data_IF_078049547083
#
_entry.id   IF_078049547083
#
_cell.length_a   1.000
_cell.length_b   1.000
_cell.length_c   1.000
_cell.angle_alpha   90.00
_cell.angle_beta   90.00
_cell.angle_gamma   90.00
#
_symmetry.space_group_name_H-M   'P 1'
#
loop_
_entity.id
_entity.type
_entity.pdbx_description
1 polymer ?
#
# COMPACT_ATOMS: atom_id res chain seq x y z
N UNK A 1 -36.72 -3.42 4.07
CA UNK A 1 -37.25 -1.91 3.48
C UNK A 1 -36.88 -2.12 2.21
N UNK A 2 -37.48 -0.54 1.51
CA UNK A 2 -36.69 -0.49 -0.14
C UNK A 2 -36.88 0.94 -0.29
N UNK A 3 -35.87 1.39 -0.72
CA UNK A 3 -36.23 2.66 -1.62
C UNK A 3 -35.87 2.87 -2.53
N UNK A 4 -36.53 3.77 -3.24
CA UNK A 4 -36.18 4.37 -4.61
C UNK A 4 -35.44 5.69 -4.28
N UNK A 5 -34.29 5.72 -5.19
CA UNK A 5 -33.30 6.26 -5.34
C UNK A 5 -33.51 7.34 -6.65
N UNK A 6 -33.78 8.25 -6.79
CA UNK A 6 -33.76 8.90 -8.15
C UNK A 6 -33.06 9.85 -8.58
N UNK A 7 -31.81 9.93 -9.27
CA UNK A 7 -30.72 10.30 -9.65
C UNK A 7 -30.97 11.95 -10.48
N UNK A 8 -31.53 13.14 -10.34
CA UNK A 8 -32.07 14.01 -11.20
C UNK A 8 -31.68 14.22 -12.37
N UNK A 9 -32.34 14.75 -13.62
CA UNK A 9 -31.95 14.93 -14.94
C UNK A 9 -31.06 13.47 -15.39
N UNK A 10 -30.95 13.37 -16.70
CA UNK A 10 -30.21 12.22 -17.37
C UNK A 10 -30.69 12.59 -18.62
N UNK A 11 -29.75 12.13 -19.25
CA UNK A 11 -29.30 11.36 -20.55
C UNK A 11 -29.61 13.35 -21.07
N UNK A 12 -30.94 13.63 -22.24
CA UNK A 12 -30.55 14.49 -22.60
C UNK A 12 -30.98 16.27 -21.69
N UNK A 13 -30.94 16.19 -20.66
CA UNK A 13 -31.89 16.96 -19.67
C UNK A 13 -30.04 16.89 -18.57
N UNK A 14 -29.35 18.27 -18.65
CA UNK A 14 -27.92 18.09 -18.01
C UNK A 14 -28.44 18.79 -16.62
N UNK A 15 -29.63 19.15 -16.23
CA UNK A 15 -30.20 19.61 -14.72
C UNK A 15 -29.49 21.29 -15.01
N UNK A 16 -29.01 21.58 -13.94
CA UNK A 16 -28.33 22.68 -13.85
C UNK A 16 -26.58 22.44 -14.06
N UNK A 17 -25.97 23.89 -14.66
CA UNK A 17 -24.77 23.61 -15.13
C UNK A 17 -24.01 25.03 -14.30
N UNK A 18 -22.74 24.78 -14.19
CA UNK A 18 -21.99 25.72 -13.59
C UNK A 18 -21.11 25.24 -12.99
N UNK A 19 -19.90 26.23 -13.19
CA UNK A 19 -18.29 25.81 -12.43
C UNK A 19 -17.81 24.64 -13.05
N UNK A 20 -18.08 24.04 -14.45
CA UNK A 20 -17.46 23.14 -15.03
C UNK A 20 -18.29 21.52 -14.42
N UNK A 21 -19.39 21.73 -13.69
CA UNK A 21 -20.30 20.63 -13.99
C UNK A 21 -21.72 20.65 -13.92
N UNK A 22 -22.20 19.53 -14.00
CA UNK A 22 -23.65 19.38 -14.77
C UNK A 22 -24.33 18.61 -13.22
N UNK A 23 -25.66 18.95 -12.95
CA UNK A 23 -26.31 18.23 -11.96
C UNK A 23 -26.11 16.92 -12.43
N UNK A 24 -26.67 16.30 -13.15
CA UNK A 24 -27.05 14.96 -13.77
C UNK A 24 -25.89 13.98 -13.76
N UNK A 25 -24.65 14.68 -13.64
CA UNK A 25 -23.52 13.65 -13.20
C UNK A 25 -22.97 13.65 -11.74
N UNK A 26 -23.16 14.32 -11.14
CA UNK A 26 -23.35 14.50 -9.63
C UNK A 26 -24.22 14.10 -9.37
N UNK A 27 -25.32 13.74 -9.35
CA UNK A 27 -26.69 13.42 -8.71
C UNK A 27 -26.36 11.72 -9.03
N UNK A 28 -26.18 11.20 -10.09
CA UNK A 28 -26.08 10.14 -10.72
C UNK A 28 -24.85 9.63 -9.71
N UNK A 29 -23.40 10.28 -9.79
CA UNK A 29 -22.74 9.70 -9.05
C UNK A 29 -22.92 9.40 -7.28
N UNK A 30 -23.38 10.46 -6.35
CA UNK A 30 -24.31 10.21 -5.27
C UNK A 30 -24.93 9.14 -5.45
N UNK A 31 -25.54 8.82 -5.80
CA UNK A 31 -27.11 7.94 -5.76
C UNK A 31 -26.18 6.23 -5.93
N UNK A 32 -25.09 6.37 -7.27
CA UNK A 32 -24.23 4.80 -7.34
C UNK A 32 -23.69 4.17 -5.82
N UNK A 33 -22.73 5.06 -5.28
CA UNK A 33 -22.38 5.29 -4.18
C UNK A 33 -23.11 4.82 -3.15
N UNK A 34 -24.28 5.44 -2.87
CA UNK A 34 -25.65 5.57 -1.81
C UNK A 34 -26.10 4.19 -1.75
N UNK A 35 -26.16 3.79 -3.50
CA UNK A 35 -26.57 2.28 -3.46
C UNK A 35 -25.73 1.31 -2.89
N UNK A 36 -25.31 1.47 -3.08
CA UNK A 36 -23.86 0.73 -2.52
C UNK A 36 -24.11 0.35 -0.92
N UNK A 37 -23.90 1.76 -0.32
CA UNK A 37 -24.26 1.89 1.63
C UNK A 37 -25.32 1.37 1.54
N UNK A 38 -26.32 1.61 1.14
CA UNK A 38 -27.64 1.13 1.95
C UNK A 38 -27.99 -0.32 1.62
N UNK A 39 -27.02 -1.42 0.67
CA UNK A 39 -27.40 -2.31 0.47
C UNK A 39 -26.72 -3.31 1.61
N UNK A 40 -25.37 -2.25 1.45
CA UNK A 40 -24.39 -3.44 2.58
C UNK A 40 -25.61 -3.01 4.27
N UNK A 41 -25.76 -1.96 4.23
CA UNK A 41 -26.77 -1.74 5.58
C UNK A 41 -28.32 -2.78 5.32
N UNK A 42 -28.11 -3.55 4.55
CA UNK A 42 -29.86 -4.32 4.61
C UNK A 42 -30.94 -3.61 3.97
N UNK A 43 -30.60 -2.60 2.96
CA UNK A 43 -31.64 -1.51 3.04
C UNK A 43 -32.01 -2.18 0.72
N UNK A 44 -32.72 -2.75 0.61
CA UNK A 44 -32.73 -2.75 -0.94
C UNK A 44 -32.96 -1.46 -1.64
N UNK A 45 -32.57 -1.37 -2.88
CA UNK A 45 -32.77 -0.51 -3.35
C UNK A 45 -32.90 -0.04 -5.27
N UNK A 46 -33.98 0.48 -5.09
CA UNK A 46 -34.18 0.70 -6.72
C UNK A 46 -33.64 2.16 -7.39
N UNK A 47 -33.04 2.06 -8.48
CA UNK A 47 -32.55 3.09 -9.37
C UNK A 47 -33.67 3.43 -10.12
N UNK A 48 -33.94 4.99 -10.40
CA UNK A 48 -34.77 5.34 -11.43
C UNK A 48 -33.58 5.44 -12.65
N UNK A 49 -32.48 5.24 -12.66
CA UNK A 49 -31.87 5.29 -13.66
C UNK A 49 -30.00 4.99 -12.67
N UNK A 50 -29.30 4.49 -13.69
CA UNK A 50 -28.06 3.73 -13.06
C UNK A 50 -26.74 4.39 -14.34
N UNK A 51 -27.36 5.24 -15.32
CA UNK A 51 -26.39 5.39 -16.36
C UNK A 51 -26.88 7.04 -16.90
N UNK A 52 -26.10 7.53 -17.85
CA UNK A 52 -26.68 9.00 -17.88
C UNK A 52 -27.61 8.80 -19.27
N UNK A 53 -28.76 8.70 -18.80
CA UNK A 53 -29.87 8.26 -19.86
C UNK A 53 -31.02 8.73 -18.91
N UNK A 54 -32.36 9.62 -19.74
CA UNK A 54 -33.99 9.55 -19.37
C UNK A 54 -34.34 8.60 -18.92
N UNK A 55 -35.05 8.13 -17.75
CA UNK A 55 -35.44 7.27 -17.04
C UNK A 55 -36.63 6.53 -18.03
N UNK A 56 -37.37 7.64 -18.36
CA UNK A 56 -38.85 7.29 -19.71
C UNK A 56 -38.42 7.12 -21.10
N UNK A 57 -37.14 7.66 -21.44
CA UNK A 57 -36.66 7.51 -22.61
C UNK A 57 -37.52 8.55 -23.55
N UNK A 58 -38.08 9.20 -23.25
CA UNK A 58 -39.16 10.41 -23.61
C UNK A 58 -38.36 11.51 -23.99
N UNK A 59 -37.34 11.50 -24.68
CA UNK A 59 -36.49 13.06 -25.10
C UNK A 59 -37.68 14.20 -25.44
N UNK A 60 -37.91 15.54 -25.12
CA UNK A 60 -38.66 16.47 -25.27
C UNK A 60 -39.78 16.38 -24.71
N UNK A 61 -40.32 15.47 -23.55
CA UNK A 61 -41.57 15.02 -22.90
C UNK A 61 -41.43 15.22 -21.33
N UNK A 62 -40.75 15.94 -20.94
CA UNK A 62 -40.63 16.18 -19.35
C UNK A 62 -41.60 15.65 -18.37
N UNK A 63 -43.00 16.00 -18.93
CA UNK A 63 -43.95 15.25 -17.95
C UNK A 63 -44.11 13.93 -17.77
N UNK A 64 -44.15 13.19 -19.03
CA UNK A 64 -43.52 12.11 -19.27
C UNK A 64 -42.43 11.45 -18.72
N UNK A 65 -41.33 12.02 -18.40
CA UNK A 65 -39.98 11.32 -17.71
C UNK A 65 -40.39 11.53 -16.74
N UNK A 66 -40.92 12.48 -15.75
CA UNK A 66 -40.93 12.83 -14.08
C UNK A 66 -42.42 11.60 -13.65
N UNK A 67 -43.04 11.25 -14.66
CA UNK A 67 -44.32 10.41 -14.38
C UNK A 67 -43.50 8.86 -14.46
N UNK A 68 -42.51 8.58 -15.73
CA UNK A 68 -41.32 7.88 -15.96
C UNK A 68 -40.92 6.84 -14.10
N UNK A 69 -40.40 8.61 -13.91
CA UNK A 69 -39.63 7.95 -12.31
C UNK A 69 -40.92 7.59 -11.44
N UNK A 70 -41.95 8.25 -11.30
CA UNK A 70 -43.10 8.02 -10.76
C UNK A 70 -43.48 6.46 -10.95
N UNK A 71 -43.67 5.64 -12.09
CA UNK A 71 -44.18 4.76 -12.41
C UNK A 71 -43.04 3.46 -11.92
N UNK A 72 -41.86 3.54 -12.01
CA UNK A 72 -40.61 2.55 -11.72
C UNK A 72 -41.02 2.66 -9.92
N UNK A 73 -41.11 3.52 -9.25
CA UNK A 73 -41.51 3.28 -8.07
C UNK A 73 -42.17 3.01 -7.51
N UNK A 74 -43.77 2.83 -8.18
CA UNK A 74 -44.86 2.44 -7.78
C UNK A 74 -44.76 1.11 -7.96
N UNK A 75 -44.51 0.78 -9.17
CA UNK A 75 -44.24 -0.52 -10.12
C UNK A 75 -43.68 -1.28 -8.58
N UNK A 76 -42.12 -1.04 -8.31
CA UNK A 76 -41.04 -1.41 -6.98
C UNK A 76 -41.93 -2.10 -5.61
N UNK A 77 -43.11 -1.23 -5.39
CA UNK A 77 -43.83 -1.29 -3.87
C UNK A 77 -42.73 -0.10 -3.11
N UNK A 78 -41.95 0.61 -3.38
CA UNK A 78 -41.02 0.97 -2.33
C UNK A 78 -41.82 1.62 -1.23
N UNK A 79 -40.94 1.46 -0.08
CA UNK A 79 -41.18 2.32 1.26
C UNK A 79 -40.80 3.57 1.08
N UNK A 80 -39.60 4.57 0.44
CA UNK A 80 -39.30 5.52 0.63
C UNK A 80 -38.63 6.15 -0.94
N UNK A 81 -39.15 7.15 -1.41
CA UNK A 81 -38.92 7.61 -2.69
C UNK A 81 -37.76 9.21 -2.54
N UNK A 82 -36.87 8.75 -2.88
CA UNK A 82 -35.89 10.01 -2.76
C UNK A 82 -35.22 10.66 -4.15
N UNK A 83 -35.70 11.76 -4.45
CA UNK A 83 -35.09 12.42 -4.98
C UNK A 83 -34.11 12.93 -5.08
N UNK A 84 -32.16 13.36 -5.86
CA UNK A 84 -31.33 13.47 -5.46
C UNK A 84 -31.21 14.60 -6.50
N UNK A 85 -31.06 16.10 -5.80
CA UNK A 85 -30.78 16.86 -6.78
C UNK A 85 -29.65 18.36 -6.33
N UNK A 86 -29.37 18.67 -6.97
CA UNK A 86 -28.24 19.94 -6.70
C UNK A 86 -28.48 21.31 -7.06
N UNK A 87 -28.83 21.94 -6.19
CA UNK A 87 -29.58 23.32 -6.45
C UNK A 87 -28.76 24.76 -7.24
N UNK A 88 -29.36 26.12 -7.41
CA UNK A 88 -28.93 26.57 -8.87
C UNK A 88 -29.88 28.25 -7.76
N UNK A 89 -29.50 29.03 -8.99
CA UNK A 89 -30.12 30.42 -8.65
C UNK A 89 -29.42 31.36 -6.91
N UNK A 90 -28.41 31.40 -7.09
CA UNK A 90 -26.59 32.16 -6.26
C UNK A 90 -27.34 32.04 -4.83
N UNK A 91 -27.59 30.48 -4.31
CA UNK A 91 -27.70 30.45 -2.97
C UNK A 91 -26.25 29.48 -2.35
N UNK A 92 -26.60 29.31 -1.22
CA UNK A 92 -25.75 28.15 -0.49
C UNK A 92 -26.30 27.12 0.53
N UNK A 93 -25.72 25.82 0.85
CA UNK A 93 -26.28 25.11 1.55
C UNK A 93 -27.28 24.14 1.00
N UNK A 94 -27.73 23.27 2.46
CA UNK A 94 -28.86 21.94 2.19
C UNK A 94 -29.86 22.50 2.25
N UNK A 95 -30.98 21.93 1.41
CA UNK A 95 -32.66 21.92 1.89
C UNK A 95 -33.00 20.21 1.00
N UNK A 96 -34.21 19.70 1.81
CA UNK A 96 -34.57 19.25 1.63
C UNK A 96 -36.43 19.60 1.27
N UNK A 97 -37.06 19.01 -0.20
CA UNK A 97 -38.18 19.62 0.01
C UNK A 97 -39.19 18.35 -0.33
N UNK A 98 -40.43 18.49 0.41
CA UNK A 98 -41.52 17.68 0.40
C UNK A 98 -43.13 18.50 -0.05
N UNK A 99 -43.71 17.37 -0.33
CA UNK A 99 -45.13 18.12 -0.93
C UNK A 99 -45.73 18.33 -0.15
N UNK A 100 -45.80 18.05 1.68
CA UNK A 100 -46.82 18.69 2.56
C UNK A 100 -46.25 17.86 4.30
N UNK A 101 -46.61 18.69 5.01
CA UNK A 101 -45.61 18.96 6.37
C UNK A 101 -47.34 17.83 6.99
N UNK A 102 -46.53 17.23 8.62
CA UNK A 102 -47.13 16.36 9.07
C UNK A 102 -46.94 14.67 8.70
N UNK A 103 -46.53 14.15 7.87
CA UNK A 103 -46.51 12.94 7.43
C UNK A 103 -45.07 12.61 7.48
N UNK A 104 -45.01 10.96 6.93
CA UNK A 104 -43.57 10.42 6.70
C UNK A 104 -42.61 11.04 6.11
N UNK A 105 -42.95 11.77 5.11
CA UNK A 105 -42.15 12.34 4.25
C UNK A 105 -41.21 13.52 4.97
N UNK A 106 -42.11 14.36 5.68
CA UNK A 106 -41.30 15.28 6.45
C UNK A 106 -40.85 14.76 8.03
N UNK A 107 -40.73 13.40 8.71
CA UNK A 107 -40.26 12.86 9.34
C UNK A 107 -38.82 11.77 8.88
N UNK A 108 -39.02 11.56 7.50
CA UNK A 108 -37.96 11.21 6.67
C UNK A 108 -36.95 12.33 6.22
N UNK A 109 -37.43 13.48 6.28
CA UNK A 109 -36.61 14.69 5.50
C UNK A 109 -35.83 15.20 6.95
N UNK A 110 -36.46 15.60 7.97
CA UNK A 110 -35.93 15.68 9.13
C UNK A 110 -34.99 14.84 10.01
N UNK A 111 -35.00 13.70 9.18
CA UNK A 111 -33.75 12.54 9.78
C UNK A 111 -32.64 12.78 9.57
N UNK A 112 -33.01 13.05 7.69
CA UNK A 112 -31.93 13.23 6.71
C UNK A 112 -31.20 14.19 6.85
N UNK A 113 -31.85 15.91 7.29
CA UNK A 113 -31.51 16.55 6.56
C UNK A 113 -29.94 17.13 7.92
N UNK A 114 -29.95 16.22 9.33
CA UNK A 114 -29.00 17.18 10.18
C UNK A 114 -27.64 16.25 9.76
N UNK A 115 -27.51 15.32 9.13
CA UNK A 115 -26.63 14.83 8.70
C UNK A 115 -25.92 15.09 7.03
N UNK A 116 -26.56 15.23 6.48
CA UNK A 116 -26.20 15.94 5.11
C UNK A 116 -25.87 17.62 5.72
N UNK A 117 -26.00 18.32 6.94
CA UNK A 117 -25.57 19.73 6.87
C UNK A 117 -24.26 19.36 8.14
N UNK A 118 -24.28 18.27 8.34
CA UNK A 118 -22.71 17.78 9.07
C UNK A 118 -21.86 17.49 8.30
N UNK A 119 -22.15 16.89 6.79
CA UNK A 119 -21.23 16.15 6.11
C UNK A 119 -20.82 17.20 5.37
N UNK A 120 -21.77 18.43 4.82
CA UNK A 120 -21.27 19.21 3.75
C UNK A 120 -21.09 20.43 4.67
N UNK A 121 -20.95 20.47 5.71
CA UNK A 121 -20.37 21.79 6.53
C UNK A 121 -20.61 23.19 5.62
N UNK A 122 -22.12 22.98 5.37
CA UNK A 122 -22.87 24.38 4.74
C UNK A 122 -24.06 24.21 5.29
N UNK A 123 -24.18 25.69 5.12
CA UNK A 123 -25.70 26.21 5.58
C UNK A 123 -26.89 25.23 5.61
N UNK A 124 -27.74 25.63 6.16
CA UNK A 124 -29.32 24.56 6.83
C UNK A 124 -30.26 25.39 6.41
N UNK A 125 -30.66 25.45 5.27
CA UNK A 125 -32.08 26.30 4.30
C UNK A 125 -33.27 24.89 4.90
N UNK A 126 -32.72 24.33 5.59
CA UNK A 126 -34.27 23.48 6.38
C UNK A 126 -35.20 22.63 5.32
N UNK A 127 -36.64 22.20 5.94
CA UNK A 127 -37.22 21.27 5.28
C UNK A 127 -38.14 22.15 4.88
N UNK A 128 -38.87 22.51 2.77
CA UNK A 128 -39.76 22.99 2.78
C UNK A 128 -40.76 22.12 1.76
N UNK A 129 -41.67 23.24 1.71
CA UNK A 129 -42.85 22.59 0.75
C UNK A 129 -42.83 22.75 -0.46
N UNK A 130 -42.70 22.18 -1.15
CA UNK A 130 -43.23 22.36 -2.55
C UNK A 130 -43.53 21.42 -3.57
N UNK A 131 -44.75 21.97 -4.76
CA UNK A 131 -44.94 21.28 -5.31
C UNK A 131 -44.72 20.39 -6.55
N UNK A 132 -43.67 19.41 -6.26
CA UNK A 132 -42.55 18.91 -7.23
C UNK A 132 -43.54 17.67 -7.73
N UNK A 133 -43.68 17.71 -9.17
CA UNK A 133 -44.26 16.21 -9.89
C UNK A 133 -44.27 14.95 -9.19
N UNK A 134 -42.58 14.62 -8.57
CA UNK A 134 -42.42 13.39 -8.68
C UNK A 134 -42.97 12.99 -7.31
N UNK A 135 -42.94 13.83 -6.30
CA UNK A 135 -43.16 13.99 -4.14
C UNK A 135 -44.84 13.75 -4.70
N UNK A 136 -45.81 14.83 -5.45
CA UNK A 136 -46.74 14.77 -5.64
C UNK A 136 -47.42 13.86 -5.81
N UNK A 137 -47.03 12.67 -7.06
CA UNK A 137 -47.89 11.41 -8.12
C UNK A 137 -47.29 10.46 -7.41
N UNK A 138 -45.94 9.95 -6.11
CA UNK A 138 -45.94 8.95 -5.45
C UNK A 138 -46.99 8.47 -3.97
N UNK A 139 -47.30 7.43 -3.94
CA UNK A 139 -48.29 6.95 -2.96
C UNK A 139 -47.50 6.57 -2.06
N UNK A 140 -46.01 6.23 -1.62
CA UNK A 140 -45.22 6.27 -0.85
C UNK A 140 -45.02 7.70 -0.48
N UNK A 141 -44.17 7.61 1.61
CA UNK A 141 -43.29 9.02 1.45
C UNK A 141 -42.50 9.51 0.83
N UNK A 142 -42.05 10.64 -0.16
CA UNK A 142 -41.01 11.12 -1.31
C UNK A 142 -40.85 12.66 -0.64
N UNK A 143 -39.47 12.26 -0.93
CA UNK A 143 -38.35 13.52 -0.48
C UNK A 143 -37.51 14.02 -2.08
N UNK A 144 -37.15 15.26 -1.90
CA UNK A 144 -35.91 15.54 -2.79
C UNK A 144 -35.04 16.23 -1.72
N UNK A 145 -33.44 16.18 -2.42
CA UNK A 145 -32.65 16.47 -1.34
C UNK A 145 -31.84 17.34 -2.29
N UNK A 146 -31.51 18.70 -1.72
CA UNK A 146 -30.82 19.79 -2.68
C UNK A 146 -29.51 20.01 -1.86
N UNK A 147 -28.64 19.04 -2.20
CA UNK A 147 -27.31 19.22 -2.07
C UNK A 147 -26.38 20.14 -2.42
N UNK A 148 -26.46 21.36 -1.93
CA UNK A 148 -25.80 22.56 -2.23
C UNK A 148 -26.04 22.96 -3.42
N UNK A 149 -25.07 24.60 -3.46
CA UNK A 149 -25.41 25.26 -5.24
C UNK A 149 -24.32 24.79 -6.16
N UNK A 150 -25.02 24.32 -7.10
CA UNK A 150 -23.91 24.29 -8.56
C UNK A 150 -23.40 25.39 -9.14
N UNK A 151 -23.81 26.64 -9.17
CA UNK A 151 -23.68 28.30 -9.62
C UNK A 151 -23.27 28.42 -8.15
N UNK A 152 -22.81 27.76 -6.87
CA UNK A 152 -21.50 28.60 -5.63
C UNK A 152 -20.49 27.98 -5.90
N UNK A 153 -19.24 28.84 -6.19
CA UNK A 153 -18.15 28.64 -6.03
C UNK A 153 -17.09 27.63 -5.12
N UNK A 154 -17.68 27.80 -4.02
CA UNK A 154 -17.52 27.32 -2.40
C UNK A 154 -18.77 25.65 -2.69
N UNK A 155 -19.27 25.83 -3.07
CA UNK A 155 -20.32 24.68 -3.00
C UNK A 155 -19.76 23.35 -3.91
N UNK A 156 -20.00 24.14 -5.40
CA UNK A 156 -19.09 23.51 -6.45
C UNK A 156 -17.90 23.09 -6.11
N UNK A 157 -16.95 23.14 -5.38
CA UNK A 157 -15.48 23.53 -5.10
C UNK A 157 -15.90 21.87 -4.19
N UNK A 158 -16.32 21.99 -3.30
CA UNK A 158 -16.84 20.52 -2.61
C UNK A 158 -17.32 19.73 -3.50
N UNK A 159 -18.35 20.03 -4.46
CA UNK A 159 -18.76 18.73 -5.24
C UNK A 159 -18.60 18.22 -6.44
N UNK A 160 -16.84 18.98 -6.86
CA UNK A 160 -15.97 18.37 -7.61
C UNK A 160 -15.01 17.16 -6.60
N UNK A 161 -14.90 17.38 -5.74
CA UNK A 161 -14.18 16.38 -5.43
C UNK A 161 -15.10 14.91 -5.06
N UNK A 162 -14.51 13.75 -5.39
CA UNK A 162 -15.40 12.31 -5.21
C UNK A 162 -15.34 11.87 -3.87
N UNK A 163 -14.70 12.52 -3.21
CA UNK A 163 -14.25 11.97 -1.65
C UNK A 163 -15.74 12.65 -0.80
N UNK A 164 -16.12 13.67 -1.20
CA UNK A 164 -17.16 14.76 -0.23
C UNK A 164 -18.37 14.22 -1.12
N UNK A 165 -18.51 13.63 -2.39
CA UNK A 165 -19.82 12.59 -2.91
C UNK A 165 -19.87 11.83 -2.04
N UNK A 166 -18.96 10.71 -1.96
CA UNK A 166 -19.28 9.34 -1.21
C UNK A 166 -19.57 9.99 0.36
N UNK A 167 -18.87 11.34 0.80
CA UNK A 167 -19.57 12.09 2.05
C UNK A 167 -20.73 12.25 2.39
N UNK A 168 -21.39 12.46 1.35
CA UNK A 168 -23.31 13.06 1.17
C UNK A 168 -23.31 11.56 0.70
N UNK A 169 -23.40 10.71 0.25
CA UNK A 169 -24.10 9.07 -0.06
C UNK A 169 -23.45 8.99 1.69
N UNK A 170 -22.57 8.91 2.21
CA UNK A 170 -23.06 8.21 3.65
C UNK A 170 -23.81 9.03 4.80
N UNK A 171 -23.57 10.79 4.52
CA UNK A 171 -24.91 11.05 5.57
C UNK A 171 -26.40 10.25 4.75
N UNK A 172 -26.30 10.24 3.81
CA UNK A 172 -28.13 9.88 3.44
C UNK A 172 -28.13 8.83 3.79
N UNK A 173 -27.01 7.99 3.61
CA UNK A 173 -27.43 6.60 4.18
C UNK A 173 -27.70 6.46 5.71
N UNK A 174 -27.05 7.09 6.72
CA UNK A 174 -27.40 7.46 8.27
C UNK A 174 -28.53 8.18 8.43
N UNK A 175 -28.95 8.64 7.90
CA UNK A 175 -29.99 9.61 7.40
C UNK A 175 -31.60 9.00 7.31
N UNK A 176 -31.38 7.79 6.50
CA UNK A 176 -32.40 6.72 5.92
C UNK A 176 -32.61 5.64 7.00
N UNK A 177 -31.17 4.99 7.45
CA UNK A 177 -31.10 4.04 8.35
C UNK A 177 -32.04 4.71 9.87
N UNK A 178 -31.90 5.59 10.20
CA UNK A 178 -32.12 6.10 11.73
C UNK A 178 -33.57 6.16 10.84
N UNK A 179 -34.56 7.05 10.20
CA UNK A 179 -35.48 7.12 9.57
C UNK A 179 -36.18 5.53 9.86
N UNK A 180 -35.66 4.32 9.19
CA UNK A 180 -35.82 3.06 9.69
C UNK A 180 -35.74 2.38 10.57
N UNK A 181 -35.33 2.68 11.31
CA UNK A 181 -34.59 2.30 12.78
C UNK A 181 -33.51 1.43 12.49
N UNK A 182 -32.92 1.63 11.29
CA UNK A 182 -31.95 0.48 11.14
C UNK A 182 -30.65 0.94 11.80
N UNK A 183 -29.47 0.39 12.44
CA UNK A 183 -27.94 0.56 12.97
C UNK A 183 -27.27 0.95 11.67
N UNK A 184 -26.70 2.19 11.28
CA UNK A 184 -25.92 2.30 10.65
C UNK A 184 -25.03 1.74 10.45
N UNK A 185 -24.05 0.60 9.90
CA UNK A 185 -23.03 -0.42 9.48
C UNK A 185 -21.79 0.47 8.73
N UNK A 186 -20.77 1.19 9.60
CA UNK A 186 -19.58 2.01 8.33
C UNK A 186 -19.31 0.96 7.29
N UNK A 187 -18.99 0.90 6.35
CA UNK A 187 -17.90 0.45 5.89
C UNK A 187 -16.48 -0.32 6.19
N UNK A 188 -16.64 -1.60 6.06
CA UNK A 188 -15.09 -2.24 6.68
C UNK A 188 -14.04 -1.84 5.87
N UNK A 189 -13.00 -1.19 5.97
CA UNK A 189 -12.21 -1.44 5.07
C UNK A 189 -10.99 -1.86 6.07
N UNK A 190 -9.85 -2.62 5.27
CA UNK A 190 -8.53 -2.86 5.81
C UNK A 190 -7.48 -1.98 5.70
N UNK A 191 -6.74 -0.51 6.43
CA UNK A 191 -5.82 -0.08 5.77
C UNK A 191 -4.91 -0.78 6.32
N UNK A 192 -3.57 -0.90 4.74
CA UNK A 192 -2.39 -1.30 4.95
C UNK A 192 -1.57 -0.15 5.20
N UNK A 193 -0.98 -0.50 6.67
CA UNK A 193 0.36 0.09 6.83
C UNK A 193 1.61 -0.19 6.91
N UNK A 194 2.56 -0.05 6.10
CA UNK A 194 3.62 -0.23 6.34
C UNK A 194 5.12 0.68 6.21
N UNK A 195 5.60 0.42 7.27
CA UNK A 195 6.86 0.96 8.50
C UNK A 195 6.11 1.93 8.99
N UNK A 196 4.84 2.10 9.52
CA UNK A 196 4.33 3.41 10.46
C UNK A 196 3.46 4.06 9.83
N UNK A 197 3.58 3.87 7.83
CA UNK A 197 2.72 5.04 6.96
C UNK A 197 1.89 3.83 6.41
N UNK A 198 0.39 4.66 6.44
CA UNK A 198 -0.83 3.90 5.38
C UNK A 198 -0.29 3.87 4.14
N UNK A 199 -0.09 3.23 2.99
CA UNK A 199 -0.16 2.89 1.98
C UNK A 199 -1.37 2.93 0.98
N UNK A 200 -2.45 2.21 1.70
CA UNK A 200 -3.70 1.81 0.72
C UNK A 200 -4.60 1.49 1.90
N UNK A 201 -6.37 1.03 1.36
CA UNK A 201 -7.05 0.47 2.24
C UNK A 201 -7.88 -0.39 1.41
N UNK A 202 -8.50 -1.42 1.95
CA UNK A 202 -9.09 -2.54 0.94
C UNK A 202 -9.85 -3.01 1.37
N UNK A 203 -11.36 -3.42 0.77
CA UNK A 203 -12.47 -3.59 1.52
C UNK A 203 -12.54 -5.39 1.72
N UNK A 204 -11.50 -6.44 1.68
CA UNK A 204 -11.11 -7.26 1.99
C UNK A 204 -9.87 -7.38 2.73
N UNK A 205 -10.10 -8.13 3.91
CA UNK A 205 -9.17 -8.48 4.81
C UNK A 205 -8.02 -9.19 4.50
N UNK A 206 -8.27 -10.30 3.22
CA UNK A 206 -7.04 -11.11 2.79
C UNK A 206 -6.30 -10.59 1.97
N UNK A 207 -6.94 -9.45 0.73
CA UNK A 207 -6.52 -8.96 0.31
C UNK A 207 -5.34 -7.91 1.03
N UNK A 208 -5.92 -7.43 1.48
CA UNK A 208 -4.94 -6.63 2.84
C UNK A 208 -3.78 -7.31 3.38
N UNK A 209 -3.74 -8.63 4.13
CA UNK A 209 -3.14 -9.32 4.56
C UNK A 209 -2.04 -9.45 3.29
N UNK A 210 -2.49 -10.13 1.96
CA UNK A 210 -1.95 -11.02 0.99
C UNK A 210 -0.87 -9.60 0.57
N UNK A 211 -0.94 -8.39 0.44
CA UNK A 211 -0.03 -7.62 -0.05
C UNK A 211 1.02 -6.86 0.77
N UNK A 212 0.19 -6.97 2.58
CA UNK A 212 1.70 -7.32 3.82
C UNK A 212 2.33 -8.04 3.47
N UNK A 213 1.94 -9.10 3.42
CA UNK A 213 3.25 -10.46 3.02
C UNK A 213 4.04 -9.91 2.06
N UNK A 214 3.19 -9.69 0.56
CA UNK A 214 4.14 -9.34 -0.77
C UNK A 214 5.28 -8.35 -0.46
N UNK A 215 4.77 -7.14 0.00
CA UNK A 215 5.66 -5.84 0.28
C UNK A 215 6.79 -6.30 1.50
N UNK A 216 6.65 -6.79 2.51
CA UNK A 216 7.62 -7.37 3.31
C UNK A 216 8.23 -8.21 3.16
N UNK A 217 7.66 -9.73 2.50
CA UNK A 217 8.71 -10.22 1.86
C UNK A 217 9.75 -10.03 0.34
N UNK A 218 9.25 -9.25 -0.36
CA UNK A 218 10.00 -8.61 -1.27
C UNK A 218 11.31 -7.42 -0.62
N UNK A 219 11.45 -7.68 0.64
CA UNK A 219 12.16 -6.16 1.40
C UNK A 219 11.88 -4.51 1.27
N UNK A 220 10.68 -4.37 0.32
CA UNK A 220 10.28 -3.36 0.21
C UNK A 220 10.20 -2.74 1.64
N UNK A 221 9.32 -3.06 2.59
CA UNK A 221 9.34 -2.80 4.00
C UNK A 221 10.02 -3.90 5.17
N UNK A 222 10.01 -3.34 6.03
CA UNK A 222 10.60 -3.73 7.18
C UNK A 222 9.47 -4.65 7.83
N UNK A 223 8.20 -3.80 8.23
CA UNK A 223 7.30 -4.01 8.89
C UNK A 223 6.01 -3.65 8.50
N UNK A 224 4.52 -4.57 8.71
CA UNK A 224 3.46 -4.24 8.11
C UNK A 224 2.19 -4.99 8.95
N UNK A 225 1.17 -4.22 8.76
CA UNK A 225 0.01 -4.15 9.97
C UNK A 225 -1.44 -3.64 8.65
N UNK A 226 -2.49 -4.75 8.58
CA UNK A 226 -3.43 -4.71 8.13
C UNK A 226 -4.57 -3.81 10.18
N UNK A 227 -5.03 -2.96 9.86
CA UNK A 227 -5.50 -2.46 10.86
C UNK A 227 -7.47 -2.07 10.08
N UNK A 228 -8.40 -2.43 10.77
CA UNK A 228 -9.61 -2.30 10.42
C UNK A 228 -9.85 -0.34 10.88
N UNK A 229 -10.62 -0.01 9.45
CA UNK A 229 -10.71 1.66 9.82
C UNK A 229 -11.77 2.11 10.86
N UNK A 230 -12.67 1.02 11.47
CA UNK A 230 -13.88 1.24 12.27
C UNK A 230 -13.51 1.80 13.84
N UNK A 231 -12.94 0.45 13.82
CA UNK A 231 -11.79 0.78 15.74
C UNK A 231 -10.67 1.00 15.75
N UNK A 232 -9.99 1.00 14.79
CA UNK A 232 -8.80 1.11 14.89
C UNK A 232 -7.79 -0.34 15.29
N UNK A 233 -8.58 -1.26 15.26
CA UNK A 233 -7.74 -2.73 15.92
C UNK A 233 -7.10 -3.00 14.60
N UNK A 234 -5.45 -3.92 15.16
CA UNK A 234 -4.77 -4.24 14.31
C UNK A 234 -5.13 -5.74 13.84
N UNK A 235 -5.77 -6.36 12.76
CA UNK A 235 -5.92 -7.79 12.45
C UNK A 235 -5.03 -8.72 12.02
N UNK A 236 -4.28 -7.66 12.09
CA UNK A 236 -2.72 -8.29 10.83
C UNK A 236 -1.78 -7.82 11.14
N UNK A 237 -0.64 -8.47 11.57
CA UNK A 237 0.83 -8.02 12.04
C UNK A 237 2.07 -8.53 11.07
N UNK A 238 2.68 -8.32 10.28
CA UNK A 238 4.11 -8.97 9.83
C UNK A 238 5.66 -7.96 9.73
N UNK A 239 6.37 -9.05 10.46
CA UNK A 239 7.60 -8.82 10.26
C UNK A 239 7.84 -10.12 9.58
N UNK A 240 9.08 -9.75 8.58
CA UNK A 240 9.97 -11.14 8.09
C UNK A 240 10.72 -11.30 9.65
N UNK A 241 10.27 -12.49 10.75
CA UNK A 241 11.03 -13.15 11.65
C UNK A 241 12.93 -13.07 11.33
N UNK A 242 13.00 -12.53 12.23
CA UNK A 242 14.92 -13.16 12.03
C UNK A 242 14.73 -14.74 12.09
N UNK A 243 15.51 -14.59 11.25
CA UNK A 243 15.75 -15.90 10.64
C UNK A 243 17.12 -16.85 11.66
N UNK A 244 17.01 -17.78 11.50
CA UNK A 244 18.35 -18.45 12.12
C UNK A 244 19.52 -17.98 11.50
N UNK A 245 20.45 -16.30 11.46
CA UNK A 245 21.26 -16.08 10.87
C UNK A 245 22.01 -17.12 10.75
N UNK A 246 22.92 -16.72 9.17
CA UNK A 246 23.83 -17.74 8.64
C UNK A 246 24.84 -17.67 9.23
N UNK A 247 25.46 -18.56 10.11
CA UNK A 247 26.72 -18.48 10.81
C UNK A 247 28.34 -18.27 9.75
N UNK A 248 28.85 -17.96 10.63
CA UNK A 248 30.50 -17.76 9.72
C UNK A 248 31.46 -18.94 9.96
N UNK A 249 31.51 -19.71 11.41
CA UNK A 249 31.84 -20.87 11.25
C UNK A 249 31.18 -21.84 10.70
N UNK A 250 32.15 -23.37 10.36
CA UNK A 250 31.10 -24.62 9.49
C UNK A 250 32.49 -25.06 8.65
N UNK A 251 31.69 -26.43 8.18
CA UNK A 251 31.65 -26.83 7.17
C UNK A 251 31.15 -26.24 5.96
N UNK A 252 31.64 -25.85 4.89
CA UNK A 252 31.34 -25.47 3.40
C UNK A 252 30.66 -26.76 2.95
N UNK A 253 29.40 -26.00 1.79
CA UNK A 253 28.70 -27.02 0.98
C UNK A 253 28.99 -26.82 -0.46
N UNK A 254 29.41 -25.80 -0.98
CA UNK A 254 29.49 -25.32 -2.32
C UNK A 254 30.60 -25.96 -3.12
N UNK A 255 31.07 -26.11 -4.20
CA UNK A 255 32.33 -26.64 -4.49
C UNK A 255 33.04 -25.12 -4.93
N UNK A 256 34.20 -25.47 -5.28
CA UNK A 256 35.50 -24.69 -6.25
C UNK A 256 34.87 -24.25 -7.65
N UNK A 257 34.15 -25.37 -8.40
CA UNK A 257 33.89 -25.35 -9.53
C UNK A 257 32.62 -24.56 -9.63
N UNK A 258 31.56 -24.43 -8.94
CA UNK A 258 30.67 -23.64 -8.64
C UNK A 258 30.88 -22.44 -8.23
N UNK A 259 31.92 -21.99 -7.43
CA UNK A 259 32.36 -20.66 -7.64
C UNK A 259 33.26 -19.90 -8.81
N UNK A 260 33.80 -20.63 -9.31
CA UNK A 260 34.85 -20.69 -10.70
C UNK A 260 33.08 -20.25 -11.77
N UNK A 261 32.38 -21.04 -11.67
CA UNK A 261 31.27 -21.01 -12.57
C UNK A 261 30.34 -19.33 -12.48
N UNK A 262 30.55 -19.21 -11.52
CA UNK A 262 29.80 -18.23 -10.99
C UNK A 262 30.30 -17.12 -11.45
N UNK A 263 31.34 -16.93 -10.87
CA UNK A 263 32.56 -15.80 -11.10
C UNK A 263 32.74 -15.65 -12.50
N UNK A 264 32.99 -16.70 -13.64
CA UNK A 264 33.13 -16.38 -14.92
C UNK A 264 31.97 -15.48 -15.35
N UNK A 265 31.03 -15.72 -15.19
CA UNK A 265 30.10 -15.39 -16.10
C UNK A 265 29.96 -13.42 -15.68
N UNK A 266 30.42 -13.06 -14.82
CA UNK A 266 30.87 -11.89 -14.32
C UNK A 266 31.94 -11.27 -14.77
N UNK A 267 33.21 -11.75 -14.71
CA UNK A 267 34.25 -11.66 -15.06
C UNK A 267 35.13 -13.09 -15.65
N UNK A 268 35.16 -13.11 -16.73
CA UNK A 268 35.50 -14.06 -17.45
C UNK A 268 37.13 -14.13 -17.30
N UNK A 269 38.16 -12.97 -17.21
CA UNK A 269 39.45 -13.13 -16.92
C UNK A 269 40.05 -12.90 -15.66
N UNK A 270 39.10 -13.53 -14.77
CA UNK A 270 39.52 -12.89 -13.69
C UNK A 270 40.77 -14.22 -13.05
N UNK A 271 41.47 -13.65 -12.07
CA UNK A 271 42.57 -14.50 -11.57
C UNK A 271 41.67 -15.77 -10.80
N UNK A 272 42.77 -16.75 -10.65
CA UNK A 272 41.67 -18.06 -9.94
C UNK A 272 42.18 -18.20 -8.32
N UNK A 273 41.94 -17.10 -7.61
CA UNK A 273 42.18 -17.35 -6.47
C UNK A 273 41.49 -17.87 -5.60
N UNK A 274 40.42 -18.52 -5.98
CA UNK A 274 39.55 -19.69 -5.25
C UNK A 274 39.82 -20.64 -4.31
N UNK A 275 40.89 -21.57 -4.84
CA UNK A 275 41.53 -22.32 -4.12
C UNK A 275 42.17 -21.82 -2.94
N UNK A 276 42.79 -20.45 -2.75
CA UNK A 276 43.16 -19.94 -1.56
C UNK A 276 42.32 -20.02 -0.87
N UNK A 277 40.89 -19.42 -1.27
CA UNK A 277 39.69 -19.38 0.08
C UNK A 277 39.36 -20.85 0.85
N UNK A 278 39.45 -21.40 -0.32
CA UNK A 278 39.08 -23.01 0.20
C UNK A 278 40.25 -23.42 1.25
N UNK A 279 41.01 -23.58 1.13
CA UNK A 279 42.67 -24.17 1.53
C UNK A 279 42.69 -23.17 2.92
N UNK A 280 42.85 -21.82 3.22
CA UNK A 280 42.39 -20.91 4.05
C UNK A 280 41.41 -21.14 4.88
N UNK A 281 39.62 -20.84 4.23
CA UNK A 281 38.55 -20.73 5.16
C UNK A 281 38.52 -22.34 5.87
N UNK A 282 38.70 -23.51 5.34
CA UNK A 282 38.62 -25.11 5.81
C UNK A 282 40.11 -24.80 6.75
N UNK A 283 41.17 -24.11 6.82
CA UNK A 283 42.01 -24.14 7.45
C UNK A 283 41.42 -23.36 9.07
N UNK A 284 40.97 -22.59 8.81
CA UNK A 284 40.36 -21.51 10.11
C UNK A 284 38.98 -21.89 10.13
N UNK A 285 38.33 -22.90 9.78
CA UNK A 285 37.13 -23.53 9.80
C UNK A 285 36.08 -21.98 9.26
N UNK A 286 36.04 -21.56 8.88
CA UNK A 286 35.02 -20.57 7.90
C UNK A 286 34.74 -21.40 6.99
N UNK A 287 33.22 -21.08 6.60
CA UNK A 287 32.81 -21.43 5.55
C UNK A 287 32.97 -20.88 4.29
N UNK A 288 33.89 -21.33 3.89
CA UNK A 288 34.62 -20.50 2.69
C UNK A 288 33.94 -19.96 1.44
N UNK A 289 33.16 -20.17 1.06
CA UNK A 289 32.20 -20.17 0.08
C UNK A 289 31.62 -18.35 0.51
N UNK A 290 31.13 -18.17 1.74
CA UNK A 290 30.63 -16.98 1.91
C UNK A 290 30.97 -16.06 1.66
N UNK A 291 33.32 -16.23 1.86
CA UNK A 291 33.85 -15.30 2.27
C UNK A 291 34.10 -14.87 0.37
N UNK A 292 34.30 -15.84 -0.43
CA UNK A 292 34.40 -15.99 -1.72
C UNK A 292 32.99 -14.82 -2.18
N UNK A 293 31.72 -15.01 -1.87
CA UNK A 293 30.79 -14.22 -1.82
C UNK A 293 30.99 -12.67 -1.42
N UNK A 294 31.51 -12.43 -0.67
CA UNK A 294 31.78 -11.58 0.09
C UNK A 294 32.86 -10.35 -0.98
N UNK A 295 34.11 -11.19 -1.18
CA UNK A 295 34.97 -10.79 -2.36
C UNK A 295 34.29 -10.58 -3.35
N UNK A 296 33.23 -11.40 -3.86
CA UNK A 296 32.69 -10.45 -5.31
C UNK A 296 32.29 -9.45 -5.32
N UNK A 297 31.16 -9.03 -3.63
CA UNK A 297 30.98 -7.92 -3.64
C UNK A 297 31.57 -6.70 -3.30
N UNK A 298 32.66 -6.98 -2.61
CA UNK A 298 34.03 -6.11 -2.39
C UNK A 298 34.79 -5.29 -3.60
N UNK A 299 34.68 -6.38 -4.83
CA UNK A 299 35.96 -6.31 -5.90
C UNK A 299 35.03 -6.35 -6.87
N UNK A 300 34.25 -5.64 -7.00
CA UNK A 300 33.02 -6.24 -8.19
C UNK A 300 32.92 -7.43 -8.99
N UNK A 301 33.42 -8.15 -8.53
CA UNK A 301 33.71 -9.48 -9.17
C UNK A 301 35.29 -9.12 -10.17
N UNK A 302 36.03 -9.26 -9.22
CA UNK A 302 37.30 -8.85 -9.13
C UNK A 302 37.98 -7.98 -10.69
N UNK A 303 36.71 -6.90 -10.61
CA UNK A 303 36.90 -6.07 -11.55
C UNK A 303 37.95 -4.78 -11.17
N UNK A 304 37.66 -4.64 -9.61
CA UNK A 304 38.16 -3.69 -9.03
C UNK A 304 37.56 -2.29 -10.05
N UNK A 305 36.90 -1.68 -9.33
CA UNK A 305 36.75 -0.44 -9.63
C UNK A 305 36.03 0.79 -8.57
N UNK A 306 36.48 0.55 -7.13
CA UNK A 306 36.22 1.36 -5.92
C UNK A 306 37.54 1.71 -5.74
N UNK A 307 37.76 2.08 -3.78
CA UNK A 307 39.13 2.43 -3.62
C UNK A 307 40.21 1.38 -3.26
N UNK A 308 39.88 0.05 -3.99
CA UNK A 308 40.64 -0.96 -3.63
C UNK A 308 40.96 -1.83 -5.37
N UNK A 309 42.72 -0.96 -5.59
CA UNK A 309 43.58 -1.55 -6.76
C UNK A 309 43.75 -3.26 -6.74
N UNK A 310 43.41 -3.93 -8.04
CA UNK A 310 43.74 -5.25 -7.77
C UNK A 310 45.10 -5.26 -7.53
N UNK A 311 46.34 -4.62 -7.59
CA UNK A 311 47.87 -4.78 -7.10
C UNK A 311 47.95 -4.52 -5.57
N UNK A 312 46.73 -4.60 -4.96
CA UNK A 312 47.11 -4.21 -3.50
C UNK A 312 46.18 -5.85 -2.53
N UNK A 313 46.25 -6.90 -3.33
CA UNK A 313 45.72 -7.97 -3.48
C UNK A 313 44.68 -8.29 -1.88
N UNK A 314 43.74 -6.80 -2.06
CA UNK A 314 42.90 -6.74 -0.76
C UNK A 314 41.23 -6.69 -1.17
N UNK A 315 41.21 -8.49 -1.59
CA UNK A 315 39.53 -8.87 -1.64
C UNK A 315 38.68 -8.21 -0.82
N UNK A 316 38.68 -8.40 0.56
CA UNK A 316 37.65 -7.55 1.55
C UNK A 316 37.61 -6.28 1.74
N UNK A 317 38.56 -5.84 1.16
CA UNK A 317 38.22 -4.05 1.49
C UNK A 317 38.91 -3.12 2.83
N UNK A 318 39.67 -4.34 3.00
CA UNK A 318 40.15 -4.04 4.80
C UNK A 318 41.30 -2.88 4.72
N UNK A 319 40.40 -1.76 5.38
CA UNK A 319 40.55 -0.25 5.75
C UNK A 319 41.89 0.27 5.89
N UNK A 320 42.58 1.24 6.09
CA UNK A 320 44.44 1.52 6.11
C UNK A 320 44.28 1.78 7.47
N UNK A 321 45.37 0.73 7.59
CA UNK A 321 46.50 1.08 8.98
C UNK A 321 47.29 2.51 8.88
N UNK A 322 47.25 2.89 10.49
CA UNK A 322 48.09 3.76 10.38
C UNK A 322 47.83 5.58 10.38
N UNK A 323 46.68 5.51 9.26
CA UNK A 323 46.48 6.54 8.57
C UNK A 323 46.73 6.87 7.38
N UNK A 324 46.74 6.22 6.68
CA UNK A 324 47.36 6.26 5.13
C UNK A 324 46.04 6.29 4.23
N UNK A 325 45.66 7.00 2.83
CA UNK A 325 44.61 7.84 2.65
C UNK A 325 43.98 6.03 1.73
N UNK A 326 44.80 4.89 1.84
CA UNK A 326 44.25 3.74 1.02
C UNK A 326 44.22 2.22 1.44
N UNK A 327 43.12 1.59 1.01
CA UNK A 327 43.17 0.09 2.22
C UNK A 327 44.61 -1.08 2.42
N UNK A 328 44.51 -1.53 2.93
CA UNK A 328 45.96 -2.50 3.38
C UNK A 328 45.79 -3.00 2.24
N UNK A 329 47.48 -3.28 2.23
CA UNK A 329 48.15 -4.06 0.52
C UNK A 329 48.71 -5.18 1.67
N UNK A 330 48.53 -6.24 0.53
CA UNK A 330 49.26 -7.65 0.32
C UNK A 330 50.18 -7.69 -0.41
N UNK A 331 51.50 -8.63 -0.38
CA UNK A 331 52.52 -8.94 -1.33
C UNK A 331 52.07 -10.33 -2.05
N UNK A 332 51.04 -11.28 -1.40
CA UNK A 332 51.02 -12.02 -2.35
C UNK A 332 49.35 -12.43 -2.52
N UNK A 333 48.43 -12.97 -3.77
CA UNK A 333 47.06 -12.96 -3.41
C UNK A 333 46.98 -14.11 -2.60
N UNK A 334 47.84 -15.07 -2.21
CA UNK A 334 47.48 -16.14 -0.66
C UNK A 334 47.42 -15.07 0.43
N UNK A 335 48.10 -14.62 0.87
CA UNK A 335 48.20 -13.04 1.68
C UNK A 335 47.02 -12.73 1.64
N UNK A 336 46.97 -11.69 0.78
CA UNK A 336 45.23 -10.88 0.96
C UNK A 336 44.06 -11.76 1.00
N UNK A 337 44.09 -13.36 0.55
CA UNK A 337 42.85 -13.96 0.68
C UNK A 337 43.13 -13.89 2.43
N UNK A 338 44.35 -14.64 3.18
CA UNK A 338 44.24 -14.92 4.65
C UNK A 338 44.25 -13.80 5.48
N UNK A 339 43.97 -12.42 4.95
CA UNK A 339 44.02 -11.15 5.69
C UNK A 339 42.74 -11.30 5.61
N UNK A 340 41.74 -11.32 4.88
CA UNK A 340 40.44 -11.31 4.60
C UNK A 340 39.79 -12.09 5.35
N UNK A 341 39.98 -13.86 5.29
CA UNK A 341 39.32 -14.41 6.46
C UNK A 341 39.85 -14.13 7.82
N UNK A 342 41.16 -13.85 7.92
CA UNK A 342 41.60 -13.09 9.79
C UNK A 342 40.83 -12.74 9.77
N UNK A 343 40.11 -11.11 9.24
CA UNK A 343 38.83 -10.10 10.07
C UNK A 343 37.93 -11.08 10.11
N UNK A 344 37.39 -11.69 9.08
CA UNK A 344 36.44 -12.81 9.00
C UNK A 344 36.35 -13.43 10.44
N UNK A 345 37.37 -14.49 11.01
CA UNK A 345 37.93 -15.18 11.96
C UNK A 345 37.65 -14.14 13.20
N UNK A 346 38.56 -12.96 13.14
CA UNK A 346 38.18 -12.14 14.32
C UNK A 346 36.96 -11.65 14.74
N UNK A 347 36.12 -11.41 13.86
CA UNK A 347 34.42 -11.31 13.96
C UNK A 347 33.87 -12.26 14.42
N UNK A 348 34.19 -13.60 14.22
CA UNK A 348 33.28 -14.41 14.10
C UNK A 348 33.82 -15.55 15.48
N UNK A 349 34.78 -15.14 16.04
CA UNK A 349 35.71 -16.43 16.90
C UNK A 349 36.31 -15.55 17.99
N UNK A 350 36.56 -15.84 19.23
CA UNK A 350 37.40 -15.24 20.26
C UNK A 350 39.02 -16.33 20.18
N UNK A 351 38.41 -17.80 19.51
CA UNK A 351 39.69 -18.00 19.51
C UNK A 351 40.89 -17.98 19.44
N UNK A 352 42.20 -18.41 19.32
CA UNK A 352 43.73 -18.34 19.04
C UNK A 352 43.24 -18.84 17.62
N UNK A 353 44.07 -17.95 16.46
CA UNK A 353 44.35 -18.30 15.60
C UNK A 353 45.46 -19.82 15.59
N UNK A 354 44.30 -21.00 14.70
CA UNK A 354 45.24 -22.37 14.29
C UNK A 354 47.22 -22.41 14.20
N UNK A 355 47.20 -23.19 15.53
CA UNK A 355 48.65 -23.07 15.21
C UNK A 355 49.33 -22.94 13.74
N UNK A 356 51.00 -22.34 13.55
CA UNK A 356 51.27 -22.03 12.11
C UNK A 356 50.45 -21.08 11.41
N UNK A 357 49.12 -20.66 11.43
CA UNK A 357 48.68 -19.69 10.43
C UNK A 357 49.92 -18.27 11.15
N UNK A 358 50.05 -17.35 9.87
CA UNK A 358 50.64 -16.21 10.50
C UNK A 358 49.50 -15.53 10.38
N UNK A 359 49.56 -14.80 11.35
CA UNK A 359 48.62 -13.59 11.51
C UNK A 359 48.78 -12.26 10.49
N UNK A 360 48.09 -11.89 9.00
CA UNK A 360 48.38 -10.91 8.33
C UNK A 360 47.55 -9.97 8.16
N UNK A 361 46.38 -10.18 8.83
CA UNK A 361 45.48 -8.88 8.99
C UNK A 361 45.73 -7.72 9.96
N UNK A 362 46.22 -6.46 9.55
CA UNK A 362 46.99 -5.57 10.47
C UNK A 362 45.83 -5.11 11.01
N UNK A 363 44.39 -5.20 11.19
CA UNK A 363 43.17 -4.95 12.07
C UNK A 363 43.11 -6.35 12.91
N UNK A 364 43.54 -7.81 12.46
CA UNK A 364 43.11 -8.51 13.49
C UNK A 364 42.75 -8.30 15.07
N UNK A 365 43.33 -7.12 15.91
CA UNK A 365 42.86 -7.14 17.21
C UNK A 365 42.49 -6.26 17.50
N UNK A 366 42.19 -5.77 16.61
CA UNK A 366 41.59 -4.06 16.15
C UNK A 366 40.05 -4.39 16.36
N UNK A 367 39.42 -5.08 16.20
CA UNK A 367 37.84 -5.29 16.27
C UNK A 367 37.81 -6.45 16.99
N UNK A 368 36.40 -5.97 17.84
CA UNK A 368 35.97 -6.70 18.78
C UNK A 368 35.58 -8.27 19.04
N UNK A 369 36.43 -9.19 19.07
CA UNK A 369 36.64 -10.24 19.07
C UNK A 369 35.59 -11.12 18.96
N UNK A 370 35.05 -11.89 17.94
CA UNK A 370 33.48 -12.37 18.66
C UNK A 370 32.27 -11.58 18.21
N UNK A 371 32.41 -10.41 18.30
CA UNK A 371 31.07 -9.51 18.01
C UNK A 371 29.88 -9.99 16.76
N UNK A 372 30.66 -10.67 15.74
CA UNK A 372 29.32 -10.63 15.03
C UNK A 372 29.86 -12.59 14.35
N UNK A 373 28.97 -13.49 14.99
CA UNK A 373 28.69 -14.81 14.51
C UNK A 373 28.74 -15.00 13.57
N UNK A 374 27.69 -14.43 12.95
CA UNK A 374 26.84 -14.49 11.32
C UNK A 374 26.94 -13.63 10.40
N UNK A 375 26.94 -13.76 9.55
CA UNK A 375 27.35 -13.11 7.83
C UNK A 375 26.31 -12.11 7.75
N UNK A 376 25.17 -11.98 8.53
CA UNK A 376 24.56 -10.65 8.89
C UNK A 376 24.51 -10.00 10.03
N UNK A 377 25.63 -10.10 10.76
CA UNK A 377 25.80 -9.49 11.93
C UNK A 377 26.93 -8.70 11.30
N UNK A 378 27.51 -8.89 10.28
CA UNK A 378 28.73 -7.63 9.56
C UNK A 378 27.88 -6.34 9.00
N UNK A 379 26.61 -6.08 9.25
CA UNK A 379 25.78 -4.79 8.89
C UNK A 379 26.18 -4.03 10.06
N UNK A 380 26.83 -2.37 9.48
CA UNK A 380 27.41 -1.95 10.41
C UNK A 380 29.00 -1.75 11.31
N UNK A 381 29.63 -3.26 10.77
CA UNK A 381 30.87 -3.79 11.58
C UNK A 381 32.08 -3.86 10.49
N UNK A 382 31.31 -4.34 9.16
CA UNK A 382 32.09 -4.72 7.99
C UNK A 382 31.84 -3.56 6.71
N UNK A 383 30.86 -2.69 6.89
CA UNK A 383 30.17 -1.62 6.22
C UNK A 383 29.37 -0.61 6.98
N UNK A 384 29.55 0.65 7.01
CA UNK A 384 28.80 1.41 7.58
C UNK A 384 28.27 2.12 6.71
N UNK A 385 26.68 2.90 6.43
CA UNK A 385 25.92 2.01 7.66
C UNK A 385 25.21 1.01 7.74
N UNK A 386 26.05 0.18 6.42
CA UNK A 386 25.62 -1.37 6.57
C UNK A 386 24.56 -2.23 6.11
N UNK A 387 23.39 -1.01 6.46
CA UNK A 387 22.14 -2.08 6.37
C UNK A 387 22.00 -2.79 5.05
N UNK A 388 21.56 -3.70 5.40
CA UNK A 388 21.38 -4.98 4.07
C UNK A 388 22.76 -5.50 3.37
N UNK A 389 24.04 -5.45 4.40
CA UNK A 389 25.09 -6.09 3.40
C UNK A 389 25.47 -7.47 3.98
N UNK A 390 25.33 -7.81 4.77
CA UNK A 390 25.53 -9.40 5.06
C UNK A 390 24.48 -10.25 4.44
N UNK A 391 23.07 -9.48 4.20
CA UNK A 391 22.27 -10.34 3.37
C UNK A 391 22.55 -10.33 1.87
N UNK A 392 22.95 -9.54 1.51
CA UNK A 392 23.62 -9.53 0.43
C UNK A 392 24.58 -10.43 0.10
N UNK A 393 25.60 -10.52 0.95
CA UNK A 393 26.58 -11.45 0.57
C UNK A 393 25.61 -12.72 0.78
N UNK A 394 25.01 -12.92 1.76
CA UNK A 394 23.91 -14.59 1.74
C UNK A 394 23.12 -14.64 0.73
N UNK A 395 22.52 -13.47 0.04
CA UNK A 395 22.01 -13.37 -1.46
C UNK A 395 22.84 -14.31 -2.38
N UNK A 396 24.24 -13.43 -2.56
CA UNK A 396 25.58 -13.82 -3.52
C UNK A 396 25.60 -15.62 -3.81
N UNK A 397 26.41 -15.77 -2.06
CA UNK A 397 26.15 -17.35 -1.85
C UNK A 397 25.30 -18.13 -2.45
N UNK A 398 24.14 -17.45 -2.24
CA UNK A 398 22.92 -18.68 -2.42
C UNK A 398 22.25 -18.77 -4.45
N UNK A 399 22.94 -17.60 -4.64
CA UNK A 399 22.89 -18.10 -5.96
C UNK A 399 24.53 -18.84 -6.42
N UNK A 400 25.66 -18.76 -5.75
CA UNK A 400 26.58 -19.55 -6.18
C UNK A 400 26.05 -20.59 -6.05
N UNK A 401 25.35 -21.45 -5.73
CA UNK A 401 24.89 -22.97 -5.02
C UNK A 401 24.25 -23.43 -5.83
N UNK A 402 23.61 -22.44 -6.49
CA UNK A 402 22.48 -22.95 -7.81
C UNK A 402 23.48 -23.31 -9.32
N UNK A 403 24.41 -22.90 -9.32
CA UNK A 403 25.52 -23.36 -10.37
C UNK A 403 25.47 -24.98 -10.76
N UNK A 404 24.97 -25.70 -11.64
CA UNK A 404 25.11 -26.47 -12.50
C UNK A 404 26.85 -26.82 -12.89
N UNK A 405 27.69 -27.58 -12.12
CA UNK A 405 28.90 -27.33 -12.73
C UNK A 405 28.78 -29.16 -13.74
N UNK A 406 28.92 -29.25 -14.78
CA UNK A 406 29.04 -30.00 -15.28
C UNK A 406 30.44 -31.10 -14.96
N UNK A 407 29.90 -32.26 -14.63
CA UNK A 407 30.95 -33.32 -15.17
C UNK A 407 31.46 -33.44 -15.92
N UNK A 408 32.67 -32.89 -16.39
CA UNK A 408 33.18 -33.00 -17.81
C UNK A 408 34.17 -34.63 -17.51
#
# INVERSE_FOLDING_TARGET
MKICLDPGHGGYDPGAVGHGLREKDITLAICLELKSILEFNGISVILTRDGDYSPGHLEGNLSGELRARVAIAEKNKVDLFVAIHINAGGGTGEEILIVGKGGRAEIAANKVLPFLISAGGWGNRGVKTQNVLVLRETSMPAILTENGFIDNAGDATKLKDPNFRKALAVAHAKGFCDYFGIQFKPEILYRVILDGKQTMALTSQDNAIAEVKKVVESGQATYGVVQRNTDGVNVFEYRIPQTLKTIIMGKETITLEQCRQYLAKYNPNAPDIIPFYKKKGELLGIRWGYAVAQMLKETAYLKFGGMVLAQQNNYGGIGPFGGADHGATFSTQEEGVLAHLEHVYAYSSIDRLPVGVLKVDPRFDLVKRGSCPNWEDLNGHWAIPGIGYGEDVVRIYKEISKEKVSQK
#
